data_IF_819656846041
#
_entry.id   IF_819656846041
#
_cell.length_a   1.000
_cell.length_b   1.000
_cell.length_c   1.000
_cell.angle_alpha   90.00
_cell.angle_beta   90.00
_cell.angle_gamma   90.00
#
_symmetry.space_group_name_H-M   'P 1'
#
loop_
_entity.id
_entity.type
_entity.pdbx_description
1 polymer ?
#
# COMPACT_ATOMS: atom_id res chain seq x y z
N UNK A 1 -0.23 -50.30 -44.35
CA UNK A 1 0.83 -49.99 -43.44
C UNK A 1 0.52 -48.89 -43.04
N UNK A 2 0.39 -49.09 -41.69
CA UNK A 2 0.22 -47.64 -40.83
C UNK A 2 1.60 -47.46 -40.12
N UNK A 3 2.36 -46.06 -40.69
CA UNK A 3 3.62 -45.72 -39.75
C UNK A 3 3.12 -44.23 -38.90
N UNK A 4 3.15 -44.82 -37.92
CA UNK A 4 2.62 -43.77 -36.43
C UNK A 4 4.15 -43.33 -36.46
N UNK A 5 4.45 -41.86 -37.04
CA UNK A 5 5.84 -41.02 -36.59
C UNK A 5 5.32 -40.04 -35.61
N UNK A 6 6.02 -40.74 -34.15
CA UNK A 6 5.50 -40.41 -32.75
C UNK A 6 6.62 -39.60 -32.74
N UNK A 7 6.55 -38.30 -33.01
CA UNK A 7 7.40 -36.95 -32.15
C UNK A 7 6.95 -36.72 -31.17
N UNK A 8 7.60 -37.16 -30.26
CA UNK A 8 7.84 -36.93 -28.84
C UNK A 8 8.59 -35.71 -28.91
N UNK A 9 8.00 -34.17 -29.23
CA UNK A 9 8.65 -33.28 -28.83
C UNK A 9 8.55 -32.73 -27.21
N UNK A 10 9.49 -33.02 -26.55
CA UNK A 10 9.60 -32.46 -25.07
C UNK A 10 9.31 -31.24 -24.99
N UNK A 11 7.54 -31.12 -24.27
CA UNK A 11 7.46 -29.61 -24.01
C UNK A 11 8.00 -29.56 -22.82
N UNK A 12 9.28 -29.18 -22.53
CA UNK A 12 9.59 -28.36 -21.15
C UNK A 12 9.07 -27.09 -21.52
N UNK A 13 7.75 -26.88 -20.78
CA UNK A 13 7.38 -25.33 -20.04
C UNK A 13 8.65 -25.48 -18.69
N UNK A 14 9.41 -24.60 -18.72
CA UNK A 14 10.57 -24.28 -18.29
C UNK A 14 9.60 -22.76 -17.41
N UNK A 15 8.98 -23.19 -16.31
CA UNK A 15 8.39 -22.31 -14.97
C UNK A 15 9.24 -21.27 -15.35
N UNK A 16 7.62 -20.25 -15.72
CA UNK A 16 7.77 -19.03 -16.01
C UNK A 16 8.07 -18.40 -14.54
N UNK A 17 9.02 -17.54 -14.97
CA UNK A 17 10.42 -17.34 -13.50
C UNK A 17 9.01 -16.31 -12.71
N UNK A 18 8.41 -17.08 -11.64
CA UNK A 18 7.28 -16.28 -10.17
C UNK A 18 8.72 -15.89 -9.51
N UNK A 19 9.43 -14.85 -9.04
CA UNK A 19 10.02 -14.23 -8.07
C UNK A 19 10.76 -15.31 -7.44
N UNK A 20 12.13 -15.42 -6.95
CA UNK A 20 12.72 -16.45 -6.29
C UNK A 20 11.96 -16.01 -4.48
N UNK A 21 11.55 -17.41 -4.33
CA UNK A 21 10.91 -17.88 -2.95
C UNK A 21 12.02 -16.84 -1.96
N UNK A 22 13.64 -17.09 -2.04
CA UNK A 22 14.14 -16.91 -0.99
C UNK A 22 14.07 -14.95 -0.87
N UNK A 23 13.74 -14.74 -2.18
CA UNK A 23 13.23 -12.68 -1.85
C UNK A 23 12.13 -12.74 -1.41
N UNK A 24 10.80 -13.45 -1.59
CA UNK A 24 9.82 -13.40 -0.96
C UNK A 24 9.65 -13.52 0.48
N UNK A 25 10.69 -14.19 0.98
CA UNK A 25 10.75 -14.44 2.18
C UNK A 25 12.03 -13.53 2.98
N UNK A 26 12.91 -13.03 2.31
CA UNK A 26 13.72 -11.80 2.68
C UNK A 26 12.74 -10.73 3.26
N UNK A 27 12.18 -10.70 2.24
CA UNK A 27 11.54 -9.18 2.28
C UNK A 27 10.03 -9.85 2.97
N UNK A 28 9.78 -10.64 3.60
CA UNK A 28 8.73 -11.08 4.53
C UNK A 28 9.52 -10.71 6.18
N UNK A 29 10.89 -11.09 6.04
CA UNK A 29 11.28 -11.07 7.38
C UNK A 29 11.37 -9.50 7.45
N UNK A 30 11.78 -9.04 6.46
CA UNK A 30 12.06 -7.09 6.97
C UNK A 30 10.99 -6.36 7.33
N UNK A 31 9.54 -6.96 6.82
CA UNK A 31 8.32 -6.40 7.31
C UNK A 31 7.74 -6.72 8.39
N UNK A 32 8.21 -7.83 9.02
CA UNK A 32 7.97 -8.22 10.45
C UNK A 32 8.90 -7.49 11.31
N UNK A 33 10.23 -6.99 10.57
CA UNK A 33 10.78 -6.67 12.18
C UNK A 33 10.46 -4.77 11.85
N UNK A 34 9.81 -4.20 10.54
CA UNK A 34 9.34 -3.03 10.36
C UNK A 34 8.34 -2.57 11.57
N UNK A 35 7.02 -4.32 11.82
CA UNK A 35 6.05 -4.19 12.41
C UNK A 35 6.71 -4.27 14.02
N UNK A 36 7.43 -4.73 14.43
CA UNK A 36 7.90 -4.81 15.35
C UNK A 36 8.00 -3.09 15.88
N UNK A 37 8.89 -2.82 15.17
CA UNK A 37 9.39 -1.34 14.88
C UNK A 37 8.32 -0.41 15.49
N UNK A 38 7.33 -0.49 14.45
CA UNK A 38 5.89 0.46 14.55
C UNK A 38 5.03 -0.08 16.31
N UNK A 39 5.08 -0.61 16.27
CA UNK A 39 4.90 -1.45 17.79
C UNK A 39 5.55 -0.60 18.91
N UNK A 40 6.90 -0.89 19.08
CA UNK A 40 7.65 0.01 19.90
C UNK A 40 7.45 1.11 19.91
N UNK A 41 7.42 2.13 18.73
CA UNK A 41 7.20 3.17 18.64
C UNK A 41 6.06 3.92 19.05
N UNK A 42 4.80 3.29 18.95
CA UNK A 42 3.79 3.20 19.56
C UNK A 42 3.60 3.27 20.64
N UNK A 43 4.29 2.43 21.56
CA UNK A 43 4.30 2.88 22.71
C UNK A 43 5.27 3.92 23.59
N UNK A 44 6.29 4.36 22.78
CA UNK A 44 6.97 5.64 22.87
C UNK A 44 6.26 7.00 22.92
N UNK A 45 6.04 7.29 23.83
CA UNK A 45 6.04 8.76 23.89
C UNK A 45 6.45 10.25 22.93
N UNK A 46 6.58 10.76 21.76
CA UNK A 46 7.42 10.89 20.88
C UNK A 46 6.74 12.30 21.77
N UNK A 47 6.40 12.93 22.27
CA UNK A 47 6.08 14.62 22.22
C UNK A 47 5.64 15.34 21.18
N UNK A 48 4.82 15.33 20.39
CA UNK A 48 4.13 15.70 19.41
C UNK A 48 4.85 15.22 17.82
N UNK A 49 5.85 14.53 17.56
CA UNK A 49 6.21 14.05 16.39
C UNK A 49 5.85 12.20 16.26
N UNK A 50 5.35 12.00 17.15
CA UNK A 50 4.74 10.59 17.40
C UNK A 50 3.81 9.85 15.39
N UNK A 51 3.05 10.72 15.29
CA UNK A 51 2.14 10.17 14.31
C UNK A 51 3.88 10.45 12.96
N UNK A 52 4.41 11.65 13.05
CA UNK A 52 5.13 11.60 11.52
C UNK A 52 6.48 10.37 11.62
N UNK A 53 6.40 10.02 12.73
CA UNK A 53 7.18 8.66 12.63
C UNK A 53 6.62 7.47 12.18
N UNK A 54 5.46 7.46 12.99
CA UNK A 54 4.22 6.47 12.53
C UNK A 54 4.41 6.49 10.80
N UNK A 55 3.90 7.25 10.45
CA UNK A 55 3.20 7.46 8.95
C UNK A 55 4.95 6.87 8.44
N UNK A 56 5.78 7.97 8.68
CA UNK A 56 7.06 7.45 7.81
C UNK A 56 7.86 6.12 8.02
N UNK A 57 7.44 5.36 8.68
CA UNK A 57 7.72 3.37 9.16
C UNK A 57 6.30 3.50 7.95
N UNK A 58 5.29 3.17 8.57
CA UNK A 58 4.05 2.71 7.60
C UNK A 58 4.43 3.45 6.18
N UNK A 59 4.97 4.48 5.54
CA UNK A 59 5.54 4.49 4.13
C UNK A 59 6.52 3.87 3.62
N UNK A 60 7.87 3.04 4.21
CA UNK A 60 8.38 2.64 4.01
C UNK A 60 7.96 0.81 4.17
N UNK A 61 6.87 0.78 4.93
CA UNK A 61 6.62 -0.70 5.11
C UNK A 61 5.59 -0.81 3.39
N UNK A 62 4.97 0.30 3.25
CA UNK A 62 3.69 0.60 1.52
C UNK A 62 5.22 0.06 0.90
N UNK A 63 5.92 0.78 0.55
CA UNK A 63 7.03 0.78 -0.71
C UNK A 63 7.40 -1.03 -0.21
N UNK A 64 8.31 -1.15 0.40
CA UNK A 64 8.84 -2.75 0.24
C UNK A 64 7.68 -3.85 -0.30
N UNK A 65 6.22 -3.31 0.26
CA UNK A 65 5.08 -4.41 -0.45
C UNK A 65 5.21 -4.30 -1.94
N UNK A 66 4.89 -2.39 -2.16
CA UNK A 66 4.96 -2.80 -3.79
C UNK A 66 5.82 -2.66 -4.65
N UNK A 67 7.14 -2.54 -4.57
CA UNK A 67 8.62 -3.07 -4.50
C UNK A 67 8.39 -4.31 -4.94
N UNK A 68 8.36 -5.42 -4.40
CA UNK A 68 8.78 -7.12 -4.29
C UNK A 68 7.54 -7.42 -4.15
N UNK A 69 6.77 -7.62 -3.55
CA UNK A 69 4.97 -8.23 -3.50
C UNK A 69 4.30 -7.74 -4.89
N UNK A 70 4.12 -6.66 -5.27
CA UNK A 70 3.71 -6.17 -6.45
C UNK A 70 4.26 -6.44 -7.64
N UNK A 71 5.34 -6.57 -7.44
CA UNK A 71 6.15 -7.08 -8.29
C UNK A 71 6.96 -5.54 -9.04
N UNK A 72 6.21 -4.40 -8.92
CA UNK A 72 6.67 -3.01 -9.29
C UNK A 72 8.01 -3.02 -9.55
N UNK A 73 8.94 -3.19 -9.00
CA UNK A 73 10.24 -2.93 -9.34
C UNK A 73 10.55 -3.40 -10.56
N UNK A 74 10.55 -4.60 -10.82
CA UNK A 74 10.65 -5.84 -11.78
C UNK A 74 9.66 -5.87 -13.16
N UNK A 75 8.39 -5.23 -12.93
CA UNK A 75 7.61 -4.47 -13.99
C UNK A 75 7.79 -3.51 -15.03
N UNK A 76 6.87 -3.66 -15.98
CA UNK A 76 6.57 -2.03 -16.75
C UNK A 76 6.66 -1.02 -15.88
N UNK A 77 7.32 -0.13 -16.46
CA UNK A 77 7.43 1.35 -16.10
C UNK A 77 6.30 1.71 -15.60
N UNK A 78 5.16 1.66 -17.05
CA UNK A 78 3.86 2.14 -17.20
C UNK A 78 2.99 1.61 -15.36
N UNK A 79 3.27 0.68 -15.34
CA UNK A 79 3.24 -0.06 -13.84
C UNK A 79 2.94 0.84 -12.82
N UNK A 80 4.37 1.51 -12.55
CA UNK A 80 5.11 2.36 -11.88
C UNK A 80 4.26 3.58 -12.00
N UNK A 81 3.91 4.33 -13.38
CA UNK A 81 3.49 5.29 -13.16
C UNK A 81 1.97 5.70 -12.73
N UNK A 82 1.02 4.38 -13.07
CA UNK A 82 -0.20 4.15 -13.25
C UNK A 82 -0.36 4.06 -11.22
N UNK A 83 0.05 3.36 -10.55
CA UNK A 83 0.53 3.54 -9.17
C UNK A 83 1.11 4.82 -8.45
N UNK A 84 1.81 5.44 -9.09
CA UNK A 84 1.72 6.86 -8.90
C UNK A 84 0.54 7.91 -8.72
N UNK A 85 0.33 7.67 -10.51
CA UNK A 85 -1.05 8.44 -10.59
C UNK A 85 -2.46 8.62 -9.55
N UNK A 86 -2.65 6.90 -9.75
CA UNK A 86 -3.45 6.40 -8.09
C UNK A 86 -2.93 7.22 -7.34
N UNK A 87 -1.79 7.30 -6.63
CA UNK A 87 -1.30 7.76 -5.19
C UNK A 87 -1.95 9.30 -5.22
N UNK A 88 -1.62 10.25 -6.45
CA UNK A 88 -2.04 11.23 -6.32
C UNK A 88 -3.14 11.67 -6.63
N UNK A 89 -4.49 10.77 -7.36
CA UNK A 89 -5.50 10.96 -7.31
C UNK A 89 -6.19 10.25 -5.32
N UNK A 90 -5.79 9.71 -5.18
CA UNK A 90 -6.49 9.60 -3.34
C UNK A 90 -5.68 10.76 -2.71
N UNK A 91 -4.75 11.12 -2.95
CA UNK A 91 -4.62 12.09 -2.31
C UNK A 91 -5.12 13.39 -2.56
N UNK A 92 -5.55 13.61 -3.44
CA UNK A 92 -6.59 14.80 -3.89
C UNK A 92 -7.77 14.36 -3.65
N UNK A 93 -8.28 13.16 -3.92
CA UNK A 93 -9.50 13.25 -3.10
C UNK A 93 -9.65 13.23 -1.70
N UNK A 94 -8.91 13.01 -0.60
CA UNK A 94 -8.67 12.86 0.35
C UNK A 94 -8.50 14.76 1.03
N UNK A 95 -8.06 15.20 -0.16
CA UNK A 95 -7.52 16.46 0.11
C UNK A 95 -8.75 17.57 0.17
N UNK A 96 -9.29 16.80 -1.37
CA UNK A 96 -10.87 17.81 -1.04
C UNK A 96 -11.84 17.23 -0.13
N UNK A 97 -11.84 15.92 0.27
CA UNK A 97 -12.84 15.73 0.96
C UNK A 97 -12.78 16.49 2.77
N UNK A 98 -11.23 16.37 2.94
CA UNK A 98 -10.46 17.21 4.76
C UNK A 98 -11.28 18.52 3.72
N UNK A 99 -11.00 19.10 3.15
CA UNK A 99 -11.53 20.56 2.90
C UNK A 99 -12.72 21.45 2.88
N UNK A 100 -13.56 19.95 2.53
CA UNK A 100 -14.81 20.13 2.16
C UNK A 100 -15.46 20.18 3.98
N UNK A 101 -15.21 18.69 4.04
CA UNK A 101 -15.43 18.75 5.85
C UNK A 101 -15.16 19.95 6.82
N UNK A 102 -14.32 20.60 6.72
CA UNK A 102 -13.96 21.80 7.64
C UNK A 102 -14.67 23.03 7.72
N UNK A 103 -14.93 23.29 5.85
CA UNK A 103 -15.74 24.16 5.25
C UNK A 103 -17.63 24.14 6.56
N UNK A 104 -17.55 22.79 6.10
CA UNK A 104 -19.46 23.08 6.21
C UNK A 104 -19.46 22.41 7.97
N UNK A 105 -18.08 22.31 8.69
CA UNK A 105 -17.80 21.81 9.81
C UNK A 105 -19.01 23.37 10.80
N UNK A 106 -18.81 24.54 10.65
CA UNK A 106 -19.19 25.86 11.35
C UNK A 106 -20.84 25.34 11.35
N UNK A 107 -20.97 25.62 10.26
CA UNK A 107 -22.68 25.17 9.85
C UNK A 107 -23.29 24.13 10.56
N UNK A 108 -22.50 22.62 10.53
CA UNK A 108 -23.66 22.00 11.29
C UNK A 108 -23.24 21.75 12.57
N UNK A 109 -22.36 22.66 13.50
CA UNK A 109 -22.13 23.10 14.78
C UNK A 109 -23.04 24.42 15.54
N UNK A 110 -23.47 25.14 14.08
CA UNK A 110 -24.95 26.78 14.40
C UNK A 110 -26.56 25.39 14.47
N UNK A 111 -26.40 24.68 13.65
CA UNK A 111 -27.72 23.44 13.21
C UNK A 111 -27.79 22.69 15.20
N UNK A 112 -26.83 22.06 15.49
CA UNK A 112 -26.56 21.44 16.86
C UNK A 112 -26.97 22.10 17.86
N UNK A 113 -26.35 23.68 18.22
CA UNK A 113 -26.36 24.60 19.28
C UNK A 113 -27.76 25.20 18.95
N UNK A 114 -28.46 25.46 18.13
CA UNK A 114 -29.65 25.75 17.59
C UNK A 114 -30.78 24.63 18.29
N UNK A 115 -30.34 23.78 18.27
CA UNK A 115 -31.36 22.39 18.82
C UNK A 115 -31.24 22.20 19.69
N UNK A 116 -30.46 22.35 20.54
CA UNK A 116 -30.17 21.44 21.86
C UNK A 116 -30.59 22.99 22.65
N UNK A 117 -31.02 23.94 22.29
CA UNK A 117 -31.38 25.27 22.88
C UNK A 117 -33.02 25.26 23.26
N UNK A 118 -33.79 24.65 22.06
CA UNK A 118 -34.85 24.74 22.23
C UNK A 118 -35.53 22.98 22.59
N UNK A 119 -34.78 22.23 23.19
CA UNK A 119 -35.10 21.16 24.02
C UNK A 119 -34.88 22.07 25.80
#
# INVERSE_FOLDING_TARGET
MSDHSNSADNHDHGLSHVMSIPMLLGTFAALIVLTFFTVTVAEWELHGIDIWVALAIATVKALLVAAFFMHLCYDKFINVLLFVFSLIFVALFIGFALLDSEQYQPQIQQYYNATATVE
#
